data_IF_014796656684
#
_entry.id   IF_014796656684
#
_cell.length_a   1.000
_cell.length_b   1.000
_cell.length_c   1.000
_cell.angle_alpha   90.00
_cell.angle_beta   90.00
_cell.angle_gamma   90.00
#
_symmetry.space_group_name_H-M   'P 1'
#
loop_
_entity.id
_entity.type
_entity.pdbx_description
1 polymer ?
#
# COMPACT_ATOMS: atom_id res chain seq x y z
N UNK A 1 -35.49 -48.81 -67.24
CA UNK A 1 -34.81 -48.55 -66.81
C UNK A 1 -33.58 -47.11 -66.29
N UNK A 2 -33.28 -47.83 -64.80
CA UNK A 2 -33.37 -46.50 -63.83
C UNK A 2 -31.95 -46.55 -63.84
N UNK A 3 -31.22 -44.99 -63.87
CA UNK A 3 -30.45 -44.39 -62.67
C UNK A 3 -30.52 -43.72 -61.39
N UNK A 4 -30.00 -44.14 -59.95
CA UNK A 4 -30.56 -43.51 -59.02
C UNK A 4 -29.14 -43.09 -58.80
N UNK A 5 -29.71 -41.06 -58.67
CA UNK A 5 -28.38 -40.34 -58.42
C UNK A 5 -28.11 -40.13 -56.90
N UNK A 6 -27.34 -40.82 -56.40
CA UNK A 6 -26.78 -40.28 -55.01
C UNK A 6 -26.07 -39.18 -54.63
N UNK A 7 -27.10 -38.10 -54.15
CA UNK A 7 -26.15 -37.06 -53.67
C UNK A 7 -25.06 -36.92 -52.58
N UNK A 8 -24.35 -36.47 -52.65
CA UNK A 8 -23.17 -36.80 -51.73
C UNK A 8 -23.60 -35.43 -51.01
N UNK A 9 -23.90 -35.28 -50.00
CA UNK A 9 -23.34 -34.11 -48.72
C UNK A 9 -22.72 -34.40 -48.36
N UNK A 10 -21.48 -33.33 -48.49
CA UNK A 10 -20.56 -33.13 -47.92
C UNK A 10 -20.84 -32.41 -46.43
N UNK A 11 -20.59 -33.13 -45.32
CA UNK A 11 -21.10 -32.65 -44.07
C UNK A 11 -19.46 -31.83 -44.14
N UNK A 12 -19.44 -30.44 -44.36
CA UNK A 12 -18.59 -28.99 -43.77
C UNK A 12 -18.65 -29.13 -42.44
N UNK A 13 -17.53 -29.68 -41.03
CA UNK A 13 -17.51 -29.21 -39.99
C UNK A 13 -16.36 -28.00 -40.42
N UNK A 14 -17.68 -26.89 -40.08
CA UNK A 14 -16.72 -25.52 -39.33
C UNK A 14 -16.29 -26.06 -38.14
N UNK A 15 -14.95 -25.84 -37.70
CA UNK A 15 -14.34 -25.85 -36.33
C UNK A 15 -14.19 -24.38 -36.01
N UNK A 16 -15.63 -23.78 -35.21
CA UNK A 16 -15.41 -22.74 -34.49
C UNK A 16 -14.06 -22.62 -33.67
N UNK A 17 -12.77 -22.39 -33.93
CA UNK A 17 -12.09 -22.27 -32.54
C UNK A 17 -12.46 -20.91 -31.87
N UNK A 18 -13.09 -20.65 -31.09
CA UNK A 18 -13.58 -19.91 -29.93
C UNK A 18 -11.93 -19.41 -29.13
N UNK A 19 -11.01 -18.35 -29.60
CA UNK A 19 -10.08 -17.74 -29.16
C UNK A 19 -10.63 -17.43 -27.37
N UNK A 20 -10.39 -17.79 -26.27
CA UNK A 20 -10.88 -17.54 -25.09
C UNK A 20 -10.16 -16.32 -25.03
N UNK A 21 -9.67 -15.41 -25.32
CA UNK A 21 -9.17 -13.73 -24.88
C UNK A 21 -8.96 -13.86 -23.56
N UNK A 22 -8.36 -14.57 -22.65
CA UNK A 22 -8.53 -14.51 -21.11
C UNK A 22 -7.63 -12.95 -21.51
N UNK A 23 -8.70 -11.73 -20.80
CA UNK A 23 -7.92 -10.81 -20.40
C UNK A 23 -7.26 -11.01 -18.89
N UNK A 24 -5.72 -11.38 -19.61
CA UNK A 24 -5.33 -10.76 -18.18
C UNK A 24 -5.28 -9.58 -17.34
N UNK A 25 -6.38 -9.54 -16.27
CA UNK A 25 -6.50 -8.19 -15.71
C UNK A 25 -4.47 -7.99 -15.40
N UNK A 26 -4.46 -6.87 -15.50
CA UNK A 26 -2.87 -6.48 -15.51
C UNK A 26 -2.80 -6.62 -14.09
N UNK A 27 -1.70 -7.26 -13.50
CA UNK A 27 -1.84 -7.51 -11.93
C UNK A 27 -1.13 -5.48 -11.40
N UNK A 28 -2.17 -4.90 -10.43
CA UNK A 28 -2.04 -4.10 -9.69
C UNK A 28 -0.76 -4.12 -9.16
N UNK A 29 -0.06 -2.77 -9.05
CA UNK A 29 1.12 -2.94 -7.99
C UNK A 29 1.11 -1.63 -6.98
N UNK A 30 1.20 -1.63 -5.53
CA UNK A 30 1.71 -0.85 -4.69
C UNK A 30 2.66 -1.04 -4.10
N UNK A 31 3.34 0.51 -4.55
CA UNK A 31 4.29 1.06 -3.60
C UNK A 31 4.42 1.10 -2.18
N UNK A 32 5.12 0.54 -1.47
CA UNK A 32 5.28 1.38 -0.26
C UNK A 32 6.16 2.20 0.43
N UNK A 33 5.79 3.67 0.56
CA UNK A 33 6.71 4.55 0.57
C UNK A 33 6.91 4.51 2.28
N UNK A 34 7.36 3.89 3.18
CA UNK A 34 7.51 3.90 4.71
C UNK A 34 8.68 3.53 5.36
N UNK A 35 8.87 3.97 6.55
CA UNK A 35 10.04 4.08 7.40
C UNK A 35 9.75 2.79 8.10
N UNK A 36 10.40 2.66 9.43
CA UNK A 36 11.00 1.13 10.05
C UNK A 36 9.82 0.27 10.63
N UNK A 37 8.36 0.94 10.40
CA UNK A 37 7.39 -0.36 10.97
C UNK A 37 7.10 -1.52 9.38
N UNK A 38 7.09 -0.44 7.89
CA UNK A 38 6.94 -1.21 6.92
C UNK A 38 8.05 -2.00 6.71
N UNK A 39 9.37 -1.20 6.69
CA UNK A 39 10.65 -1.98 6.73
C UNK A 39 10.77 -3.26 7.11
N UNK A 40 9.77 -3.61 8.66
CA UNK A 40 9.75 -4.43 9.13
C UNK A 40 11.23 -4.55 9.91
N UNK A 41 11.40 -3.68 10.86
CA UNK A 41 12.84 -3.51 11.62
C UNK A 41 12.57 -4.79 12.70
N UNK A 42 13.36 -5.27 12.99
CA UNK A 42 13.77 -6.70 13.89
C UNK A 42 12.53 -7.56 13.69
N UNK A 43 12.01 -7.53 12.39
CA UNK A 43 11.11 -8.63 11.66
C UNK A 43 11.68 -9.76 10.76
N UNK A 44 11.63 -10.69 10.92
CA UNK A 44 11.92 -11.61 9.30
C UNK A 44 11.02 -11.22 8.12
N UNK A 45 11.24 -11.26 7.28
CA UNK A 45 10.98 -10.64 6.01
C UNK A 45 9.23 -11.61 5.88
N UNK A 46 9.35 -12.81 6.17
CA UNK A 46 8.21 -13.80 5.84
C UNK A 46 7.69 -13.47 6.66
N UNK A 47 7.70 -12.39 7.92
CA UNK A 47 6.61 -12.50 8.54
C UNK A 47 5.99 -11.27 8.57
N UNK A 48 6.90 -10.17 8.29
CA UNK A 48 6.31 -9.02 7.48
C UNK A 48 4.84 -8.45 7.33
N UNK A 49 4.09 -8.07 7.77
CA UNK A 49 2.93 -7.19 7.24
C UNK A 49 3.08 -7.21 5.92
N UNK A 50 3.77 -6.86 4.77
CA UNK A 50 4.06 -6.46 3.37
C UNK A 50 3.48 -7.86 2.94
N UNK A 51 4.33 -9.04 3.43
CA UNK A 51 4.34 -10.28 2.79
C UNK A 51 3.23 -10.84 3.38
N UNK A 52 2.42 -10.88 4.32
CA UNK A 52 1.77 -11.61 5.10
C UNK A 52 -0.02 -10.83 4.22
N UNK A 53 0.42 -9.57 3.59
CA UNK A 53 -0.65 -9.01 3.17
C UNK A 53 -0.89 -9.40 1.78
N UNK A 54 0.10 -9.79 0.69
CA UNK A 54 0.41 -9.88 -0.32
C UNK A 54 -0.01 -11.34 -0.07
N UNK A 55 0.28 -11.95 0.23
CA UNK A 55 -0.33 -13.77 0.87
C UNK A 55 -1.85 -13.86 0.89
N UNK A 56 -1.77 -12.86 1.79
CA UNK A 56 -3.76 -12.57 1.77
C UNK A 56 -4.47 -12.34 1.05
N UNK A 57 -3.92 -11.73 0.04
CA UNK A 57 -4.80 -11.12 -1.32
C UNK A 57 -4.73 -12.36 -2.22
N UNK A 58 -3.47 -12.81 -2.45
CA UNK A 58 -3.57 -14.12 -3.60
C UNK A 58 -4.46 -15.04 -3.05
N UNK A 59 -4.49 -15.57 -1.43
CA UNK A 59 -5.75 -16.85 -1.17
C UNK A 59 -7.37 -16.31 -1.37
N UNK A 60 -7.26 -15.14 -1.61
CA UNK A 60 -8.96 -14.21 -2.42
C UNK A 60 -8.79 -14.48 -3.26
N UNK A 61 -8.12 -15.18 -4.28
CA UNK A 61 -7.45 -14.71 -5.56
C UNK A 61 -7.37 -13.60 -6.10
N UNK A 62 -6.94 -12.77 -5.58
CA UNK A 62 -6.93 -10.97 -5.81
C UNK A 62 -5.09 -11.26 -6.31
N UNK A 63 -4.40 -10.40 -7.44
CA UNK A 63 -3.44 -10.49 -7.33
C UNK A 63 -2.92 -8.98 -7.23
N UNK A 64 -1.54 -8.67 -6.35
CA UNK A 64 -1.14 -7.32 -6.20
C UNK A 64 0.31 -8.22 -5.99
N UNK A 65 0.91 -7.25 -6.74
CA UNK A 65 2.38 -6.84 -6.85
C UNK A 65 2.30 -5.82 -5.39
N UNK A 66 3.03 -6.01 -4.66
CA UNK A 66 3.52 -5.34 -3.56
C UNK A 66 4.88 -4.97 -3.27
N UNK A 67 5.81 -3.54 -3.99
CA UNK A 67 6.92 -3.23 -3.69
C UNK A 67 7.54 -2.29 -2.59
N UNK A 68 7.81 -3.20 -1.59
CA UNK A 68 8.35 -2.25 -0.11
C UNK A 68 9.59 -1.71 -0.24
N UNK A 69 9.53 -0.15 -0.48
CA UNK A 69 10.43 0.71 -1.00
C UNK A 69 10.95 1.69 0.76
N UNK A 70 10.58 1.02 1.75
CA UNK A 70 10.47 1.36 3.28
C UNK A 70 12.19 1.19 3.93
N UNK A 71 12.34 2.45 4.53
CA UNK A 71 13.86 2.43 5.01
C UNK A 71 13.48 2.85 6.25
N UNK A 72 14.14 1.75 7.25
CA UNK A 72 14.25 2.20 8.43
C UNK A 72 14.78 3.21 9.00
N UNK A 73 14.16 4.32 9.78
CA UNK A 73 14.80 5.68 10.37
C UNK A 73 14.28 6.46 9.32
N UNK A 74 13.67 6.41 8.21
CA UNK A 74 13.24 7.21 6.79
C UNK A 74 12.42 8.42 7.45
N UNK A 75 12.38 9.70 7.04
CA UNK A 75 11.53 11.23 7.13
C UNK A 75 11.02 11.43 5.81
N UNK A 76 10.00 12.17 6.71
CA UNK A 76 9.27 12.78 4.95
C UNK A 76 10.27 13.20 4.15
N UNK A 77 11.04 14.17 4.62
CA UNK A 77 12.36 14.47 3.57
C UNK A 77 13.32 13.71 3.32
N UNK A 78 13.38 12.67 3.70
CA UNK A 78 13.88 11.08 3.03
C UNK A 78 13.27 10.57 2.10
N UNK A 79 12.05 10.53 2.18
CA UNK A 79 11.28 9.89 1.35
C UNK A 79 10.70 10.37 -0.19
N UNK A 80 10.79 12.38 0.24
CA UNK A 80 10.86 13.11 -0.88
C UNK A 80 11.58 13.02 -1.90
N UNK A 81 12.88 12.94 -1.28
CA UNK A 81 14.29 12.68 -1.57
C UNK A 81 13.99 11.62 -3.04
N UNK A 82 13.57 10.33 -2.49
CA UNK A 82 13.70 9.30 -3.20
C UNK A 82 12.18 8.59 -4.17
N UNK A 83 11.10 9.50 -3.87
CA UNK A 83 9.91 9.07 -4.68
C UNK A 83 9.90 9.11 -6.04
N UNK A 84 10.75 9.69 -7.03
CA UNK A 84 10.81 10.25 -8.25
C UNK A 84 11.05 9.09 -8.79
N UNK A 85 12.63 8.72 -8.11
CA UNK A 85 13.40 7.19 -8.52
C UNK A 85 12.20 6.15 -8.76
N UNK A 86 11.33 5.87 -7.34
CA UNK A 86 10.70 4.57 -7.37
C UNK A 86 9.49 4.53 -8.30
N UNK A 87 9.06 5.98 -8.32
CA UNK A 87 7.88 6.05 -9.71
C UNK A 87 8.21 5.56 -10.69
N UNK A 88 9.55 6.16 -11.15
CA UNK A 88 10.44 5.78 -12.67
C UNK A 88 10.71 4.35 -12.90
N UNK A 89 11.37 3.61 -11.64
CA UNK A 89 11.34 2.56 -11.73
C UNK A 89 10.58 1.06 -11.40
N UNK A 90 9.59 1.59 -10.86
CA UNK A 90 8.08 0.31 -9.81
C UNK A 90 7.12 0.96 -10.97
N UNK A 91 6.44 2.15 -11.68
CA UNK A 91 5.86 2.88 -12.11
C UNK A 91 4.37 1.91 -11.41
N UNK A 92 4.09 2.07 -10.18
CA UNK A 92 3.30 1.81 -9.40
C UNK A 92 1.92 2.66 -9.74
N UNK A 93 0.37 1.64 -9.61
CA UNK A 93 -0.72 1.96 -9.50
C UNK A 93 -1.16 2.87 -8.30
N UNK A 94 -0.75 2.33 -7.33
CA UNK A 94 -1.03 3.04 -5.72
C UNK A 94 0.14 2.98 -5.24
N UNK A 95 0.37 4.36 -4.73
CA UNK A 95 1.78 4.70 -3.47
C UNK A 95 0.92 4.81 -2.11
N UNK A 96 1.72 3.83 -0.84
CA UNK A 96 1.03 3.81 0.36
C UNK A 96 2.40 5.09 0.59
N UNK A 97 2.02 6.08 1.31
CA UNK A 97 2.91 7.37 2.02
C UNK A 97 2.69 6.68 3.86
N UNK A 98 3.49 6.09 4.74
CA UNK A 98 3.96 5.76 5.63
C UNK A 98 4.83 6.45 6.15
N UNK A 99 4.87 7.65 6.18
CA UNK A 99 6.05 8.66 6.55
C UNK A 99 5.68 10.11 7.79
N UNK A 100 6.52 10.36 8.27
CA UNK A 100 5.92 11.54 9.44
C UNK A 100 6.53 10.88 10.85
N UNK A 101 6.57 9.58 10.76
CA UNK A 101 7.11 9.49 12.53
C UNK A 101 8.15 9.98 13.03
N UNK A 102 9.20 9.55 12.16
CA UNK A 102 10.48 9.90 12.37
C UNK A 102 10.44 11.45 12.68
N UNK A 103 10.22 12.06 11.73
CA UNK A 103 9.94 13.70 11.96
C UNK A 103 9.60 14.34 13.27
N UNK A 104 8.52 13.68 13.48
CA UNK A 104 7.67 13.64 14.65
C UNK A 104 8.60 13.48 16.30
N UNK A 105 9.19 12.18 16.38
CA UNK A 105 9.91 11.85 17.18
C UNK A 105 11.05 12.68 17.41
N UNK A 106 11.43 13.52 16.48
CA UNK A 106 12.65 14.40 16.31
C UNK A 106 12.90 15.69 16.35
N UNK A 107 11.20 15.86 17.14
CA UNK A 107 10.58 17.47 16.86
C UNK A 107 10.98 18.39 16.09
N UNK A 108 10.40 17.49 14.83
CA UNK A 108 10.50 18.60 13.36
C UNK A 108 9.61 19.62 13.43
N UNK A 109 9.83 20.82 12.89
CA UNK A 109 8.14 22.06 12.74
C UNK A 109 7.14 20.85 11.66
N UNK A 110 6.21 20.87 12.54
CA UNK A 110 4.62 20.39 12.05
C UNK A 110 4.56 20.83 10.00
N UNK A 111 4.36 22.28 10.20
CA UNK A 111 4.79 22.94 8.88
C UNK A 111 5.89 22.52 7.97
N UNK A 112 6.58 21.96 8.23
CA UNK A 112 7.61 20.96 7.25
C UNK A 112 7.57 19.57 7.08
N UNK A 113 6.79 18.64 7.99
CA UNK A 113 6.35 17.58 7.58
C UNK A 113 5.30 17.75 6.58
N UNK A 114 3.98 18.47 6.66
CA UNK A 114 2.90 18.64 6.21
C UNK A 114 3.45 19.11 4.38
N UNK A 115 4.17 20.44 4.01
CA UNK A 115 5.33 20.77 3.47
C UNK A 115 5.47 19.23 2.06
N UNK A 116 6.31 18.74 2.92
CA UNK A 116 6.91 17.62 2.50
C UNK A 116 6.24 16.58 1.56
N UNK A 117 4.71 16.27 3.09
CA UNK A 117 3.49 15.02 2.09
C UNK A 117 3.07 15.93 1.28
N UNK A 118 2.48 17.09 1.26
CA UNK A 118 1.86 17.77 0.56
C UNK A 118 2.81 17.58 -1.17
N UNK A 119 4.45 17.90 -1.28
CA UNK A 119 4.74 17.65 -2.33
C UNK A 119 4.86 15.96 -2.68
N UNK A 120 5.13 15.19 -1.86
CA UNK A 120 4.94 13.40 -2.11
C UNK A 120 4.00 12.94 -3.04
N UNK A 121 3.06 13.74 -2.41
CA UNK A 121 1.04 13.48 -2.82
C UNK A 121 1.31 14.58 -3.77
N UNK A 122 1.47 15.25 -4.05
CA UNK A 122 1.28 15.65 -5.99
C UNK A 122 2.82 15.45 -6.63
N UNK A 123 3.65 14.87 -6.04
CA UNK A 123 4.70 13.93 -7.34
C UNK A 123 3.70 12.52 -7.87
N UNK A 124 3.21 11.84 -6.66
CA UNK A 124 2.27 10.39 -6.94
C UNK A 124 1.36 10.57 -8.17
N UNK A 125 0.61 11.79 -7.58
CA UNK A 125 -0.67 12.21 -8.56
C UNK A 125 -0.11 12.73 -9.76
N UNK A 126 0.85 13.81 -9.76
CA UNK A 126 1.66 13.58 -11.34
C UNK A 126 2.07 12.47 -12.02
N UNK A 127 2.27 11.92 -11.68
CA UNK A 127 3.13 10.57 -12.11
C UNK A 127 1.86 9.07 -12.56
N UNK A 128 0.65 9.93 -12.02
CA UNK A 128 -0.76 8.90 -12.83
C UNK A 128 -0.91 7.51 -11.63
N UNK A 129 -0.38 7.59 -10.35
CA UNK A 129 -0.24 6.78 -9.54
C UNK A 129 -1.45 7.02 -8.36
N UNK A 130 -2.06 6.36 -7.99
CA UNK A 130 -3.47 6.44 -6.75
C UNK A 130 -2.73 7.26 -5.52
N UNK A 131 -2.73 8.20 -5.14
CA UNK A 131 -2.32 8.21 -2.98
C UNK A 131 -2.66 8.00 -2.82
N UNK A 132 -2.46 7.15 -1.42
CA UNK A 132 -2.65 6.51 -0.09
C UNK A 132 -2.22 6.98 0.69
N UNK A 133 -2.51 8.04 1.91
CA UNK A 133 -1.93 8.17 3.14
C UNK A 133 -2.33 7.86 4.10
N UNK A 134 -1.17 7.51 4.98
CA UNK A 134 -1.75 6.50 6.12
C UNK A 134 -1.50 8.03 7.15
N UNK A 135 -2.74 7.94 8.47
CA UNK A 135 -2.58 8.30 9.40
C UNK A 135 -1.51 8.05 10.67
N UNK A 136 -0.71 8.73 11.04
CA UNK A 136 0.56 8.56 12.18
C UNK A 136 -0.12 8.87 13.44
N UNK A 137 0.07 8.09 14.46
CA UNK A 137 0.51 8.65 15.89
C UNK A 137 2.09 8.71 16.22
N UNK A 138 1.79 9.24 17.37
CA UNK A 138 3.12 9.58 18.56
C UNK A 138 2.92 9.19 19.83
N UNK A 139 4.04 8.72 20.48
CA UNK A 139 3.78 8.42 22.12
C UNK A 139 2.96 9.89 22.42
N UNK A 140 2.36 9.50 23.52
CA UNK A 140 1.92 10.94 24.38
C UNK A 140 3.09 12.10 25.30
N UNK A 141 4.38 11.68 25.30
CA UNK A 141 4.89 12.21 26.25
C UNK A 141 5.64 13.89 25.17
N UNK A 142 5.23 13.62 23.88
CA UNK A 142 5.80 14.48 23.53
C UNK A 142 4.64 16.17 23.46
N UNK A 143 3.64 15.81 24.19
CA UNK A 143 2.87 16.92 24.73
C UNK A 143 1.92 17.25 23.57
N UNK A 144 1.21 17.60 24.34
CA UNK A 144 -0.61 17.67 23.75
C UNK A 144 -0.32 18.52 22.23
N UNK A 145 -0.17 19.43 22.50
CA UNK A 145 -0.43 20.65 21.69
C UNK A 145 0.33 20.04 20.05
N UNK A 146 1.64 19.02 20.54
CA UNK A 146 2.27 19.31 19.52
C UNK A 146 2.00 18.01 19.07
N UNK A 147 0.92 16.88 19.72
CA UNK A 147 0.47 15.76 18.86
C UNK A 147 -0.71 15.92 18.21
N UNK A 148 -1.68 16.78 18.71
CA UNK A 148 -2.62 17.07 18.05
C UNK A 148 -2.22 18.12 16.84
N UNK A 149 -1.65 19.01 16.76
CA UNK A 149 -1.04 19.69 15.51
C UNK A 149 -0.05 18.38 14.37
N UNK A 150 0.06 17.10 14.95
CA UNK A 150 1.01 16.64 14.16
C UNK A 150 0.05 15.43 13.49
N UNK A 151 -0.94 15.26 14.35
CA UNK A 151 -2.22 14.11 14.10
C UNK A 151 -2.90 14.99 13.09
N UNK A 152 -3.05 15.83 13.31
CA UNK A 152 -4.26 16.52 12.15
C UNK A 152 -3.96 16.95 11.08
N UNK A 153 -2.04 17.19 10.63
CA UNK A 153 -1.32 17.02 8.79
C UNK A 153 -1.83 16.09 8.09
N UNK A 154 -2.61 14.55 8.68
CA UNK A 154 -2.55 13.93 7.61
C UNK A 154 -4.30 13.97 6.99
N UNK A 155 -5.09 14.39 7.38
CA UNK A 155 -6.83 14.91 7.41
C UNK A 155 -6.15 15.89 6.58
N UNK A 156 -5.40 17.13 6.95
CA UNK A 156 -5.46 18.26 6.03
C UNK A 156 -5.04 18.26 5.20
N UNK A 157 -3.94 17.25 4.56
CA UNK A 157 -3.08 16.43 3.05
C UNK A 157 -3.85 15.90 2.73
N UNK A 158 -5.02 15.65 2.84
CA UNK A 158 -6.11 14.62 2.55
C UNK A 158 -6.82 15.53 2.41
N UNK A 159 -7.53 16.67 2.10
CA UNK A 159 -8.22 17.11 2.24
C UNK A 159 -7.88 18.04 1.41
N UNK A 160 -6.70 18.67 1.25
CA UNK A 160 -6.22 19.51 0.00
C UNK A 160 -5.63 18.87 -0.72
N UNK A 161 -5.84 17.70 -1.14
CA UNK A 161 -5.68 16.58 -1.89
C UNK A 161 -6.21 15.84 -2.07
N UNK A 162 -6.42 14.97 -3.64
CA UNK A 162 -6.94 13.36 -3.97
C UNK A 162 -6.07 12.31 -3.20
N UNK A 163 -4.83 12.33 -2.36
CA UNK A 163 -5.00 11.49 -1.75
C UNK A 163 -5.87 10.58 -0.67
N UNK A 164 -6.15 9.20 -0.67
CA UNK A 164 -7.28 8.40 0.01
C UNK A 164 -6.75 8.64 1.53
N UNK A 165 -7.06 8.91 2.64
CA UNK A 165 -6.48 8.36 4.20
C UNK A 165 -7.00 7.56 4.50
N UNK A 166 -5.63 6.44 5.19
CA UNK A 166 -6.03 5.48 6.18
C UNK A 166 -5.76 5.86 7.34
N UNK A 167 -6.38 4.74 8.11
CA UNK A 167 -6.50 4.78 9.53
C UNK A 167 -4.71 4.66 10.15
N UNK A 168 -4.21 4.78 11.17
CA UNK A 168 -3.20 4.23 11.77
C UNK A 168 -3.22 2.67 11.91
N UNK A 169 -2.01 2.12 11.47
CA UNK A 169 -2.14 0.45 11.16
C UNK A 169 -1.45 0.01 12.66
N UNK A 170 -1.19 1.07 13.82
CA UNK A 170 -1.02 0.68 14.87
C UNK A 170 -2.35 0.80 16.10
N UNK A 171 -3.12 1.38 16.27
CA UNK A 171 -4.23 1.87 16.59
C UNK A 171 -4.86 0.58 17.39
N UNK A 172 -4.68 -0.25 17.09
CA UNK A 172 -5.11 -1.59 17.79
C UNK A 172 -3.87 -2.36 18.13
N UNK A 173 -2.52 -2.12 18.50
CA UNK A 173 -1.42 -2.70 18.59
C UNK A 173 -0.05 -2.10 19.31
N UNK A 174 -0.61 -0.29 19.58
CA UNK A 174 0.68 0.70 20.19
C UNK A 174 0.38 0.35 21.74
N UNK A 175 -0.89 0.20 22.17
CA UNK A 175 -0.64 -0.47 23.82
C UNK A 175 -0.75 -1.62 24.10
N UNK A 176 -0.62 -2.35 23.04
CA UNK A 176 -0.66 -3.56 23.44
C UNK A 176 1.09 -4.19 23.76
N UNK A 177 1.62 -4.39 25.20
CA UNK A 177 2.88 -4.77 25.34
C UNK A 177 2.97 -6.05 24.99
N UNK A 178 2.33 -7.03 24.36
CA UNK A 178 2.40 -8.56 24.15
C UNK A 178 2.75 -8.48 22.59
N UNK A 179 2.92 -7.07 22.23
CA UNK A 179 2.22 -7.00 20.71
C UNK A 179 3.82 -5.98 20.39
N UNK A 180 4.32 -5.29 21.04
CA UNK A 180 5.53 -4.62 20.66
C UNK A 180 6.67 -4.95 21.29
N UNK A 181 7.84 -4.66 20.45
CA UNK A 181 9.74 -5.26 20.80
C UNK A 181 9.46 -3.97 22.06
N UNK A 182 10.79 -4.47 23.12
CA UNK A 182 11.51 -4.16 23.96
C UNK A 182 10.92 -2.44 24.24
N UNK A 183 11.41 -1.83 22.71
CA UNK A 183 11.61 -0.28 22.93
C UNK A 183 10.28 0.71 22.39
N UNK A 184 8.95 -0.24 22.81
CA UNK A 184 8.03 0.82 22.63
C UNK A 184 7.63 1.82 21.73
N UNK A 185 8.17 1.30 20.63
CA UNK A 185 8.00 1.83 19.23
C UNK A 185 7.73 0.51 17.97
N UNK A 186 8.54 -0.43 18.08
CA UNK A 186 7.99 -1.48 16.50
C UNK A 186 7.17 -2.42 17.23
N UNK A 187 6.01 -2.92 16.11
CA UNK A 187 5.60 -3.94 17.13
C UNK A 187 6.54 -5.35 16.48
N UNK A 188 5.96 -6.56 17.23
CA UNK A 188 7.04 -7.61 17.09
C UNK A 188 5.97 -8.55 16.14
N UNK A 189 6.90 -9.72 15.99
CA UNK A 189 5.85 -10.55 14.57
C UNK A 189 4.40 -10.79 15.62
N UNK A 190 4.19 -10.85 16.32
CA UNK A 190 2.54 -11.15 16.68
C UNK A 190 1.60 -9.98 16.56
N UNK A 191 2.12 -8.67 16.21
CA UNK A 191 1.45 -7.71 15.98
C UNK A 191 1.07 -7.71 14.01
N UNK A 192 2.02 -8.20 13.59
CA UNK A 192 2.06 -8.42 12.01
C UNK A 192 1.06 -8.95 11.49
N UNK A 193 0.16 -9.85 12.18
CA UNK A 193 -1.44 -10.13 11.39
C UNK A 193 -2.39 -9.18 11.50
N UNK A 194 -2.60 -8.76 12.75
CA UNK A 194 -3.43 -7.79 12.91
C UNK A 194 -3.26 -6.28 12.49
N UNK A 195 -2.08 -5.96 12.05
CA UNK A 195 -1.19 -4.64 11.10
C UNK A 195 -2.15 -5.17 9.84
N UNK A 196 -1.82 -6.30 8.74
CA UNK A 196 -1.99 -6.75 7.92
C UNK A 196 -4.02 -6.80 8.10
N UNK A 197 -4.65 -7.48 8.65
CA UNK A 197 -5.96 -7.57 8.17
C UNK A 197 -6.79 -5.75 8.88
N UNK A 198 -5.86 -5.15 9.41
CA UNK A 198 -6.35 -3.76 9.75
C UNK A 198 -6.05 -3.02 8.29
N UNK A 199 -4.70 -3.35 7.56
CA UNK A 199 -4.52 -2.39 6.10
C UNK A 199 -5.51 -3.31 5.12
N UNK A 200 -5.35 -4.82 4.94
CA UNK A 200 -6.38 -4.91 4.10
C UNK A 200 -7.06 -4.84 3.63
N UNK A 201 -8.35 -4.63 5.16
CA UNK A 201 -9.67 -4.02 5.03
C UNK A 201 -10.09 -2.36 4.85
N UNK A 202 -8.55 -1.96 4.82
CA UNK A 202 -8.83 -0.47 4.12
C UNK A 202 -8.13 -0.63 2.89
N UNK A 203 -7.33 -0.89 2.60
CA UNK A 203 -6.84 -0.56 1.21
C UNK A 203 -7.60 -1.53 -0.12
N UNK A 204 -7.54 -2.67 0.30
CA UNK A 204 -8.39 -3.50 -0.50
C UNK A 204 -9.49 -2.67 -1.14
N UNK A 205 -10.51 -2.76 -0.54
CA UNK A 205 -11.72 -1.64 -1.48
C UNK A 205 -11.01 -0.22 -2.25
N UNK A 206 -9.91 0.01 -1.75
CA UNK A 206 -9.65 1.35 -2.60
C UNK A 206 -9.08 0.86 -3.75
N UNK A 207 -8.15 -0.52 -3.68
CA UNK A 207 -7.45 -1.27 -4.82
C UNK A 207 -8.60 -2.17 -5.67
N UNK A 208 -9.50 -2.60 -5.43
CA UNK A 208 -10.36 -3.52 -5.67
C UNK A 208 -11.67 -3.35 -6.53
N UNK A 209 -11.88 -2.44 -5.94
CA UNK A 209 -13.23 -1.51 -6.66
C UNK A 209 -12.93 -0.54 -6.94
#
# INVERSE_FOLDING_TARGET
MSFLEISKYKNLFIFVLIFSNSIIADEKKLLILGDSISAGFGIKESQNWTTLLKSSFSKEGKSLEIINSSISGDTTSGGLSRINRDLNTYKPDFVLVELGGNDALRGYPISRIKQNLLKIISIISNNQSIPIIMQIKIPPNYGKKYIEAFENIYSEVASETDAKLISFMLENVALREDLMQPDGIHPNEKAQPFITEQIKKEIGYLIFN
#
